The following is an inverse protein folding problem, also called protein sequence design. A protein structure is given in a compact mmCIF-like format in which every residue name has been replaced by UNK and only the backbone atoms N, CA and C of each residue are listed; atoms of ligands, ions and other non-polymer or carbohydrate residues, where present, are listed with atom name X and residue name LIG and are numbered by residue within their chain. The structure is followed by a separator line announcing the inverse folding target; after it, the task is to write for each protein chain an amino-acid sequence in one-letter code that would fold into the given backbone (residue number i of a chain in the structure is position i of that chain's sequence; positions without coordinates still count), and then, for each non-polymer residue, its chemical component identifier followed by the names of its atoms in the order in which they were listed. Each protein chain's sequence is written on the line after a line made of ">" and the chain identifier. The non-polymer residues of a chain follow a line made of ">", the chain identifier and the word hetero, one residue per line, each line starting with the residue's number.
data_IF_488854919747
#
_entry.id   IF_488854919747
#
_cell.length_a   1.000
_cell.length_b   1.000
_cell.length_c   1.000
_cell.angle_alpha   90.00
_cell.angle_beta   90.00
_cell.angle_gamma   90.00
#
_symmetry.space_group_name_H-M   'P 1'
#
loop_
_entity.id
_entity.type
_entity.pdbx_description
1 polymer ?
#
# COMPACT_ATOMS: atom_id res chain seq x y z
N UNK A 1 7.31 -12.66 -12.37
CA UNK A 1 8.52 -13.69 -12.52
C UNK A 1 8.65 -14.44 -13.54
N UNK A 2 8.47 -13.98 -15.27
CA UNK A 2 9.09 -14.40 -16.12
C UNK A 2 10.31 -13.69 -16.31
N UNK A 3 10.19 -12.24 -16.20
CA UNK A 3 11.69 -11.47 -16.22
C UNK A 3 12.39 -11.57 -15.07
N UNK A 4 12.51 -12.19 -13.71
CA UNK A 4 13.35 -12.52 -12.72
C UNK A 4 14.25 -13.79 -12.99
N UNK A 5 13.62 -14.70 -13.93
CA UNK A 5 14.08 -16.13 -14.14
C UNK A 5 15.30 -16.16 -15.14
N UNK A 6 14.76 -15.17 -16.56
CA UNK A 6 15.61 -14.70 -17.45
C UNK A 6 16.57 -14.10 -17.23
N UNK A 7 16.44 -12.69 -16.64
CA UNK A 7 17.79 -12.70 -15.96
C UNK A 7 19.03 -13.34 -15.21
N UNK A 8 18.42 -14.35 -14.09
CA UNK A 8 19.10 -15.32 -13.62
C UNK A 8 19.85 -15.75 -14.24
N UNK A 9 19.34 -16.47 -15.44
CA UNK A 9 19.48 -17.35 -16.87
C UNK A 9 20.38 -16.75 -17.85
N UNK A 10 20.39 -15.93 -17.98
CA UNK A 10 21.93 -14.37 -18.32
C UNK A 10 23.03 -14.71 -17.79
N UNK A 11 22.91 -14.72 -16.30
CA UNK A 11 23.66 -14.28 -15.80
C UNK A 11 24.83 -15.51 -15.19
N UNK A 12 23.83 -16.57 -15.05
CA UNK A 12 24.45 -17.93 -15.39
C UNK A 12 25.44 -18.42 -16.57
N UNK A 13 24.91 -18.12 -17.67
CA UNK A 13 25.35 -18.14 -19.07
C UNK A 13 26.98 -17.09 -19.02
N UNK A 14 26.79 -15.68 -18.49
CA UNK A 14 27.80 -15.19 -18.51
C UNK A 14 28.81 -15.54 -17.59
N UNK A 15 28.37 -15.94 -16.42
CA UNK A 15 29.45 -16.98 -15.56
C UNK A 15 30.06 -17.98 -16.10
N UNK A 16 29.48 -18.69 -17.03
CA UNK A 16 30.14 -19.70 -17.51
C UNK A 16 30.92 -19.79 -18.77
N UNK A 17 30.65 -18.52 -19.38
CA UNK A 17 31.47 -18.50 -20.52
C UNK A 17 32.63 -17.67 -20.25
N UNK A 18 32.89 -16.64 -18.68
CA UNK A 18 34.04 -16.57 -18.24
C UNK A 18 34.87 -17.73 -17.94
N UNK A 19 34.12 -18.46 -17.16
CA UNK A 19 35.18 -19.34 -16.49
C UNK A 19 35.48 -20.57 -18.03
N UNK A 20 34.95 -20.55 -18.66
CA UNK A 20 35.64 -20.95 -20.05
C UNK A 20 36.22 -20.68 -20.90
N UNK A 21 36.86 -19.31 -20.58
CA UNK A 21 37.79 -18.44 -21.02
C UNK A 21 37.58 -17.44 -22.46
N UNK A 22 35.67 -17.72 -22.53
CA UNK A 22 35.47 -17.37 -24.22
C UNK A 22 35.43 -15.94 -23.76
N UNK A 23 35.62 -15.13 -22.69
CA UNK A 23 35.53 -13.21 -22.65
C UNK A 23 36.54 -12.93 -21.34
N UNK A 24 37.05 -12.19 -21.84
CA UNK A 24 38.47 -11.56 -20.85
C UNK A 24 37.55 -10.46 -19.66
N UNK A 25 38.15 -10.90 -18.39
CA UNK A 25 37.77 -10.40 -17.43
C UNK A 25 37.11 -9.07 -17.24
N UNK A 26 37.38 -7.74 -17.88
CA UNK A 26 37.05 -6.42 -17.71
C UNK A 26 35.81 -5.90 -19.16
N UNK A 27 35.54 -7.60 -19.70
CA UNK A 27 34.33 -7.63 -20.57
C UNK A 27 33.31 -7.88 -19.31
N UNK A 28 33.79 -8.99 -19.23
CA UNK A 28 32.74 -9.59 -17.94
C UNK A 28 32.11 -8.63 -16.74
N UNK A 29 33.38 -8.05 -16.74
CA UNK A 29 32.73 -7.17 -15.47
C UNK A 29 31.77 -6.03 -15.89
N UNK A 30 32.21 -5.18 -17.06
CA UNK A 30 31.02 -4.61 -17.50
C UNK A 30 29.92 -4.83 -18.17
N UNK A 31 29.46 -6.37 -18.15
CA UNK A 31 28.29 -6.91 -18.87
C UNK A 31 27.60 -7.19 -17.36
N UNK A 32 28.59 -7.46 -16.43
CA UNK A 32 27.93 -7.64 -15.07
C UNK A 32 26.99 -6.61 -14.30
N UNK A 33 28.31 -5.28 -14.19
CA UNK A 33 27.69 -4.02 -14.10
C UNK A 33 26.90 -3.88 -14.89
N UNK A 34 26.06 -3.56 -15.80
CA UNK A 34 24.92 -3.25 -16.86
C UNK A 34 24.20 -4.67 -16.39
N UNK A 35 23.73 -5.57 -15.67
CA UNK A 35 22.95 -6.93 -15.73
C UNK A 35 22.61 -6.14 -14.05
N UNK A 36 23.59 -6.17 -13.57
CA UNK A 36 23.62 -5.40 -12.02
C UNK A 36 22.41 -4.00 -11.84
N UNK A 37 22.81 -3.48 -13.29
CA UNK A 37 22.17 -2.21 -13.22
C UNK A 37 20.37 -2.22 -13.56
N UNK A 38 20.49 -3.23 -14.82
CA UNK A 38 19.46 -3.63 -14.38
C UNK A 38 18.30 -4.02 -13.85
N UNK A 39 18.91 -5.13 -13.53
CA UNK A 39 18.26 -5.69 -11.56
C UNK A 39 17.71 -4.78 -11.00
N UNK A 40 18.93 -3.70 -10.29
CA UNK A 40 18.61 -2.01 -9.48
C UNK A 40 17.30 -1.72 -10.46
N UNK A 41 17.21 -1.45 -11.42
CA UNK A 41 16.47 -0.57 -12.25
C UNK A 41 15.06 -0.88 -12.24
N UNK A 42 14.65 -2.79 -12.29
CA UNK A 42 13.72 -3.51 -12.45
C UNK A 42 12.83 -3.44 -11.09
N UNK A 43 13.81 -3.04 -9.37
CA UNK A 43 13.07 -3.18 -8.95
C UNK A 43 12.90 -1.50 -8.25
N UNK A 44 13.33 -0.52 -8.81
CA UNK A 44 13.02 0.78 -8.48
C UNK A 44 11.75 1.05 -9.01
N UNK A 45 11.14 0.25 -10.34
CA UNK A 45 9.99 0.25 -10.99
C UNK A 45 9.09 -1.09 -10.88
N UNK A 46 8.49 -1.22 -9.82
CA UNK A 46 7.53 -1.51 -9.33
C UNK A 46 6.77 -0.21 -9.49
N UNK A 47 5.91 -0.35 -10.62
CA UNK A 47 4.77 0.73 -11.08
C UNK A 47 3.74 0.81 -9.55
N UNK A 48 4.30 1.56 -8.32
CA UNK A 48 2.95 1.91 -7.54
C UNK A 48 2.77 2.49 -8.39
N UNK A 49 1.18 1.88 -8.95
CA UNK A 49 0.12 2.62 -9.97
C UNK A 49 -0.05 3.92 -9.25
N UNK A 50 0.04 5.42 -9.52
CA UNK A 50 -0.21 6.50 -8.48
C UNK A 50 -1.57 6.12 -7.45
N UNK A 51 -1.55 6.22 -6.62
CA UNK A 51 -2.60 6.36 -5.66
C UNK A 51 -3.93 6.92 -6.08
N UNK A 52 -5.31 6.59 -5.91
CA UNK A 52 -6.43 7.57 -7.06
C UNK A 52 -5.97 8.66 -6.32
N UNK A 53 -6.15 9.49 -7.13
CA UNK A 53 -5.89 11.22 -6.33
C UNK A 53 -7.42 11.28 -5.44
N UNK A 54 -7.26 10.97 -4.55
CA UNK A 54 -8.71 11.42 -3.84
C UNK A 54 -9.61 12.82 -3.96
N UNK A 55 -8.83 13.65 -4.31
CA UNK A 55 -9.19 14.72 -4.80
C UNK A 55 -10.24 15.37 -5.73
N UNK A 56 -10.22 14.17 -6.50
CA UNK A 56 -10.64 14.16 -7.67
C UNK A 56 -12.35 13.32 -7.46
N UNK A 57 -12.74 12.86 -6.58
CA UNK A 57 -13.71 11.83 -6.28
C UNK A 57 -14.15 12.92 -5.24
N UNK A 58 -15.50 12.45 -4.66
CA UNK A 58 -16.13 13.43 -3.57
C UNK A 58 -17.31 12.14 -2.70
N UNK A 59 -17.49 12.00 -2.12
CA UNK A 59 -18.90 10.82 -1.21
C UNK A 59 -19.60 10.66 -1.88
N UNK A 60 -20.45 11.50 -3.12
CA UNK A 60 -21.49 11.40 -3.49
C UNK A 60 -20.89 10.56 -5.17
N UNK A 61 -19.73 10.30 -5.59
CA UNK A 61 -19.08 10.17 -7.28
C UNK A 61 -19.36 8.55 -6.60
N UNK A 62 -18.50 8.48 -5.10
CA UNK A 62 -18.42 6.93 -4.66
C UNK A 62 -20.03 6.32 -4.21
N UNK A 63 -20.76 7.02 -4.10
CA UNK A 63 -21.95 6.62 -3.39
C UNK A 63 -22.60 6.09 -5.05
N UNK A 64 -22.90 6.98 -6.00
CA UNK A 64 -23.46 6.83 -7.07
C UNK A 64 -22.95 5.20 -7.55
N UNK A 65 -21.84 5.36 -7.73
CA UNK A 65 -20.92 3.81 -7.79
C UNK A 65 -21.17 2.42 -7.55
N UNK A 66 -21.09 2.60 -5.93
CA UNK A 66 -20.95 1.92 -5.40
C UNK A 66 -22.62 1.26 -4.48
N UNK A 67 -23.36 2.51 -4.35
CA UNK A 67 -24.24 2.62 -3.78
C UNK A 67 -24.26 3.29 -2.27
N UNK A 68 -25.47 3.27 -1.33
CA UNK A 68 -25.79 4.09 -0.44
C UNK A 68 -24.42 3.48 0.71
N UNK A 69 -23.63 3.59 1.25
CA UNK A 69 -22.78 3.39 2.83
C UNK A 69 -23.66 2.51 3.66
N UNK A 70 -23.35 1.62 4.52
CA UNK A 70 -23.95 0.63 4.98
C UNK A 70 -23.61 1.17 6.51
N UNK A 71 -22.34 2.18 6.93
CA UNK A 71 -22.15 3.05 7.91
C UNK A 71 -21.01 4.25 6.92
N UNK A 72 -20.66 5.28 7.96
CA UNK A 72 -20.02 6.34 7.41
C UNK A 72 -18.69 6.50 9.08
N UNK A 73 -17.61 6.20 9.03
CA UNK A 73 -16.40 6.46 10.16
C UNK A 73 -15.67 7.60 9.50
N UNK A 74 -16.03 8.74 10.64
CA UNK A 74 -15.35 10.05 10.46
C UNK A 74 -13.98 10.00 11.36
N UNK A 75 -12.63 9.80 10.12
CA UNK A 75 -11.88 9.86 10.41
C UNK A 75 -11.21 11.47 10.88
N UNK A 76 -11.41 12.06 10.17
CA UNK A 76 -11.67 13.54 10.93
C UNK A 76 -12.39 14.39 10.46
N UNK A 77 -13.08 14.93 11.79
CA UNK A 77 -14.31 15.88 12.10
C UNK A 77 -14.45 17.06 11.16
N UNK A 78 -12.80 17.65 10.64
CA UNK A 78 -12.49 19.09 9.83
C UNK A 78 -13.26 18.79 8.57
N UNK A 79 -12.75 17.11 8.42
CA UNK A 79 -13.14 17.18 6.79
C UNK A 79 -14.18 15.74 6.64
N UNK A 80 -14.78 16.09 7.74
CA UNK A 80 -15.98 14.69 7.46
C UNK A 80 -17.07 14.81 5.95
N UNK A 81 -17.07 15.78 5.12
CA UNK A 81 -17.46 15.54 4.19
C UNK A 81 -16.58 15.65 3.01
N UNK A 82 -15.42 15.26 3.27
CA UNK A 82 -14.46 14.79 2.18
C UNK A 82 -14.53 13.48 2.18
N UNK A 83 -13.77 12.80 1.41
CA UNK A 83 -13.53 11.16 0.96
C UNK A 83 -12.10 11.00 2.00
N UNK A 84 -11.37 11.75 2.31
CA UNK A 84 -10.19 11.81 2.99
C UNK A 84 -10.26 12.06 4.21
N UNK A 85 -11.47 12.82 5.05
CA UNK A 85 -11.68 12.71 6.45
C UNK A 85 -12.92 11.72 6.94
N UNK A 86 -13.36 10.33 5.96
CA UNK A 86 -14.22 9.71 6.28
C UNK A 86 -14.03 8.30 5.50
N UNK A 87 -14.09 7.07 6.23
CA UNK A 87 -14.14 5.55 5.94
C UNK A 87 -15.50 5.37 5.11
N UNK A 88 -16.08 4.81 4.04
CA UNK A 88 -17.70 4.52 3.58
C UNK A 88 -17.79 2.91 3.86
N UNK A 89 -18.10 2.71 4.47
CA UNK A 89 -18.27 1.19 4.73
C UNK A 89 -19.44 0.78 4.16
N UNK A 90 -19.12 -0.47 3.48
CA UNK A 90 -20.04 -1.24 2.79
C UNK A 90 -19.97 -3.02 3.51
N UNK A 91 -20.62 -3.09 4.46
CA UNK A 91 -20.71 -4.39 5.23
C UNK A 91 -21.59 -5.32 4.07
N UNK A 92 -22.83 -5.21 3.75
CA UNK A 92 -23.24 -5.84 2.66
C UNK A 92 -22.42 -6.73 1.72
N UNK A 93 -21.45 -5.76 1.46
CA UNK A 93 -20.68 -5.96 0.04
C UNK A 93 -19.41 -6.80 0.45
N UNK A 94 -18.66 -6.10 1.65
CA UNK A 94 -17.82 -7.17 2.34
C UNK A 94 -16.52 -5.92 1.82
N UNK A 95 -16.77 -4.82 1.66
CA UNK A 95 -15.70 -3.83 1.71
C UNK A 95 -15.94 -2.20 1.93
N UNK A 96 -14.22 -2.05 2.53
CA UNK A 96 -14.51 -0.38 2.85
C UNK A 96 -13.52 0.58 1.75
N UNK A 97 -14.25 1.44 1.93
CA UNK A 97 -13.78 2.79 0.77
C UNK A 97 -12.67 3.45 1.50
N UNK A 98 -11.38 3.77 1.55
CA UNK A 98 -10.83 4.59 2.12
C UNK A 98 -10.12 5.21 1.51
N UNK A 99 -9.81 6.53 1.11
CA UNK A 99 -9.28 7.40 0.19
C UNK A 99 -8.98 7.30 -0.74
N UNK A 100 -10.02 6.64 -1.69
CA UNK A 100 -9.55 5.99 -3.19
C UNK A 100 -9.30 4.58 -3.25
N UNK A 101 -9.47 3.75 -2.00
CA UNK A 101 -8.95 2.43 -1.99
C UNK A 101 -10.05 1.52 -1.32
N UNK A 102 -10.87 0.85 -2.21
CA UNK A 102 -10.99 -0.63 -1.93
C UNK A 102 -10.45 -1.36 -1.10
N UNK A 103 -11.19 -1.70 -0.28
CA UNK A 103 -10.30 -2.29 0.77
C UNK A 103 -11.53 -3.55 0.75
N UNK A 104 -10.95 -5.06 0.33
CA UNK A 104 -12.14 -6.33 0.30
C UNK A 104 -11.85 -6.51 2.62
N UNK A 105 -13.01 -6.99 3.19
CA UNK A 105 -12.70 -7.29 3.83
C UNK A 105 -11.82 -8.58 4.44
N UNK A 106 -12.07 -9.29 3.28
CA UNK A 106 -11.04 -11.13 3.40
C UNK A 106 -9.67 -10.97 3.06
N UNK A 107 -9.61 -9.73 2.47
CA UNK A 107 -8.07 -9.29 2.58
C UNK A 107 -7.36 -8.93 3.92
N UNK A 108 -8.15 -8.53 4.83
CA UNK A 108 -7.26 -8.26 6.04
C UNK A 108 -6.97 -9.13 6.70
N UNK A 109 -5.73 -8.93 7.06
CA UNK A 109 -4.93 -9.74 8.47
C UNK A 109 -4.60 -9.53 9.30
N UNK A 110 -4.43 -7.66 9.39
CA UNK A 110 -4.65 -7.35 11.08
C UNK A 110 -4.53 -6.16 11.02
N UNK A 111 -4.96 -5.73 12.06
CA UNK A 111 -5.52 -3.83 11.93
C UNK A 111 -4.78 -3.49 13.54
N UNK A 112 -3.87 -2.87 13.68
CA UNK A 112 -2.94 -1.68 14.40
C UNK A 112 -2.96 -1.17 14.78
N UNK A 113 -2.54 -0.07 15.85
CA UNK A 113 -2.73 1.06 16.14
C UNK A 113 -1.27 1.65 16.69
N UNK A 114 -0.94 2.51 16.52
CA UNK A 114 0.68 2.95 17.58
C UNK A 114 1.01 4.70 16.92
N UNK A 115 1.75 4.62 17.54
CA UNK A 115 2.01 6.46 18.02
C UNK A 115 3.48 6.31 17.30
N UNK A 116 2.87 7.56 15.72
CA UNK A 116 3.98 7.46 14.82
C UNK A 116 4.58 8.96 15.23
N UNK A 117 5.11 9.43 16.60
CA UNK A 117 5.53 10.74 17.07
C UNK A 117 6.61 9.94 17.01
N UNK A 118 7.62 11.76 16.10
CA UNK A 118 8.79 11.47 15.78
C UNK A 118 9.56 12.89 16.43
N UNK A 119 11.26 13.03 16.71
CA UNK A 119 11.72 14.39 17.55
C UNK A 119 11.02 15.49 17.07
N UNK A 120 10.23 15.36 15.91
CA UNK A 120 9.99 16.92 14.82
C UNK A 120 8.60 17.00 15.28
N UNK A 121 7.73 15.96 15.81
CA UNK A 121 6.42 15.83 15.27
C UNK A 121 5.93 15.15 16.95
N UNK A 122 4.87 15.81 17.59
CA UNK A 122 4.38 15.87 18.70
C UNK A 122 3.06 14.70 18.19
N UNK A 123 3.00 13.65 19.31
CA UNK A 123 2.32 12.58 19.31
C UNK A 123 1.23 12.66 18.23
N UNK A 124 1.70 11.64 17.46
CA UNK A 124 0.60 11.61 15.92
C UNK A 124 0.31 9.99 16.01
N UNK A 125 -1.22 9.59 15.94
CA UNK A 125 -1.43 8.22 16.29
C UNK A 125 -1.66 8.08 14.75
N UNK A 126 -1.63 6.68 14.40
CA UNK A 126 -2.12 5.75 12.90
C UNK A 126 -2.85 4.88 13.64
N UNK A 127 -3.32 4.11 12.43
CA UNK A 127 -4.35 2.81 12.45
C UNK A 127 -3.94 2.51 11.25
N UNK A 128 -2.74 1.23 10.97
CA UNK A 128 -2.44 0.17 10.18
C UNK A 128 -3.14 -0.87 10.07
N UNK A 129 -4.00 -1.35 8.51
CA UNK A 129 -4.58 -2.21 7.89
C UNK A 129 -3.35 -3.43 7.28
N UNK A 130 -2.99 -3.94 7.68
CA UNK A 130 -2.42 -5.12 6.90
C UNK A 130 -3.10 -5.61 5.74
N UNK A 131 -2.86 -6.35 4.99
CA UNK A 131 -3.54 -7.12 3.86
C UNK A 131 -2.72 -7.78 3.42
N UNK A 132 -3.66 -8.94 2.56
CA UNK A 132 -3.02 -9.93 1.54
C UNK A 132 -2.47 -9.08 -0.02
N UNK A 133 -3.27 -7.95 -0.13
CA UNK A 133 -3.08 -7.48 -1.25
C UNK A 133 -1.87 -7.09 -1.68
N UNK A 134 -1.29 -7.25 -2.70
CA UNK A 134 -0.12 -6.99 -3.19
C UNK A 134 -0.06 -5.19 -3.81
N UNK A 135 -0.92 -4.77 -4.04
CA UNK A 135 -0.97 -3.56 -4.36
C UNK A 135 -0.92 -2.53 -3.03
N UNK A 136 -1.53 -2.97 -1.58
CA UNK A 136 -1.70 -2.59 -0.88
C UNK A 136 -1.32 -3.06 0.38
N UNK A 137 -0.28 -3.64 0.52
CA UNK A 137 -0.32 -4.67 1.56
C UNK A 137 -0.10 -4.13 3.20
N UNK A 138 -0.32 -2.50 3.13
CA UNK A 138 -0.94 -1.87 4.09
C UNK A 138 -1.51 -0.30 3.68
N UNK A 139 -2.81 -0.10 4.59
CA UNK A 139 -3.12 1.33 4.60
C UNK A 139 -3.11 1.92 5.92
N UNK A 140 -2.60 3.20 5.91
CA UNK A 140 -2.59 4.14 6.59
C UNK A 140 -3.69 5.22 7.01
N UNK A 141 -4.33 5.36 8.30
CA UNK A 141 -4.99 6.54 8.43
C UNK A 141 -4.41 7.28 9.40
N UNK A 142 -4.13 8.58 9.36
CA UNK A 142 -4.04 9.39 10.43
C UNK A 142 -5.44 9.58 11.42
N UNK A 143 -5.26 9.06 12.73
CA UNK A 143 -5.89 9.12 13.78
C UNK A 143 -5.68 10.81 14.67
N UNK A 144 -4.98 11.49 14.00
CA UNK A 144 -5.09 12.72 14.84
C UNK A 144 -3.59 12.52 15.82
N UNK A 145 -3.86 13.58 16.75
CA UNK A 145 -3.16 14.03 17.50
C UNK A 145 -4.06 13.75 19.32
N UNK A 146 -5.04 12.90 19.56
CA UNK A 146 -5.61 12.85 20.69
C UNK A 146 -6.08 11.09 20.91
N UNK A 147 -5.36 10.52 21.77
CA UNK A 147 -5.36 9.37 22.07
C UNK A 147 -6.78 8.47 22.18
N UNK A 148 -7.44 9.78 22.84
CA UNK A 148 -9.14 8.78 23.22
C UNK A 148 -9.82 8.56 22.00
N UNK A 149 -9.54 9.58 20.69
CA UNK A 149 -9.93 9.64 19.72
C UNK A 149 -9.84 8.63 18.62
N UNK A 150 -8.77 8.61 18.55
CA UNK A 150 -7.89 7.22 17.89
C UNK A 150 -8.27 5.67 18.68
N UNK A 151 -7.50 6.11 19.54
CA UNK A 151 -8.04 4.42 20.11
C UNK A 151 -10.09 4.05 19.74
N UNK A 152 -11.21 5.26 19.91
CA UNK A 152 -12.27 4.56 19.32
C UNK A 152 -12.39 4.57 17.82
N UNK A 153 -11.39 5.51 17.12
CA UNK A 153 -11.79 5.24 15.64
C UNK A 153 -10.79 4.12 15.21
N UNK A 154 -9.99 3.15 16.23
CA UNK A 154 -9.53 2.15 16.42
C UNK A 154 -10.80 1.34 16.06
N UNK A 155 -11.32 1.20 17.59
CA UNK A 155 -12.12 -0.25 17.72
C UNK A 155 -13.64 0.07 16.86
N UNK A 156 -14.07 1.38 16.51
CA UNK A 156 -14.91 1.60 15.25
C UNK A 156 -14.43 0.59 14.00
N UNK A 157 -13.36 0.85 13.75
CA UNK A 157 -13.13 0.70 12.02
C UNK A 157 -13.10 -0.97 12.17
N UNK A 158 -12.07 -1.60 13.85
CA UNK A 158 -12.45 -3.14 14.03
C UNK A 158 -13.28 -3.86 14.01
N UNK A 159 -14.52 -3.11 14.57
CA UNK A 159 -15.69 -3.77 14.65
C UNK A 159 -16.52 -4.12 13.37
N UNK A 160 -16.17 -3.65 12.32
CA UNK A 160 -16.78 -3.91 10.56
C UNK A 160 -16.02 -5.37 10.54
N UNK A 161 -14.90 -5.32 10.73
CA UNK A 161 -13.91 -6.60 10.64
C UNK A 161 -14.38 -7.76 11.69
N UNK A 162 -14.68 -7.74 12.54
CA UNK A 162 -14.94 -9.18 13.37
C UNK A 162 -16.71 -9.61 13.40
N UNK A 163 -17.50 -8.83 12.63
CA UNK A 163 -18.86 -9.13 12.32
C UNK A 163 -18.79 -10.29 11.20
#
# INVERSE_FOLDING_TARGET
>A
MKSKVLISIIALMMVLAYVLGYIGTTVAMILFLLIFASFLFSFRHKDIDPMPNPASENIQTVTDTYGTPDDIIIVDPTRGNELEGVILVYDKKEFLYINGIILNKNEVTDISFFNAANPYMANEYQIVIKTTSERYPSVYISAGYELGWAKELYVQIKTHFNS
#
